data_IF_241157924236
#
_entry.id   IF_241157924236
#
_cell.length_a   1.000
_cell.length_b   1.000
_cell.length_c   1.000
_cell.angle_alpha   90.00
_cell.angle_beta   90.00
_cell.angle_gamma   90.00
#
_symmetry.space_group_name_H-M   'P 1'
#
loop_
_entity.id
_entity.type
_entity.pdbx_description
1 polymer ?
#
# COMPACT_ATOMS: atom_id res chain seq x y z
N UNK A 1 20.75 -23.48 -1.99
CA UNK A 1 19.29 -23.89 -2.27
C UNK A 1 18.09 -22.87 -1.99
N UNK A 2 17.66 -22.48 -2.64
CA UNK A 2 16.56 -20.95 -2.51
C UNK A 2 15.21 -21.63 -1.88
N UNK A 3 15.09 -21.51 -0.64
CA UNK A 3 13.82 -21.29 0.03
C UNK A 3 12.52 -20.55 -0.32
N UNK A 4 11.78 -21.22 -1.16
CA UNK A 4 10.16 -20.78 -1.39
C UNK A 4 9.50 -21.29 -0.63
N UNK A 5 8.33 -20.23 0.44
CA UNK A 5 7.63 -19.99 1.38
C UNK A 5 6.26 -19.48 0.70
N UNK A 6 5.36 -20.82 0.10
CA UNK A 6 3.91 -20.22 -0.02
C UNK A 6 3.25 -20.06 1.26
N UNK A 7 2.20 -18.87 1.18
CA UNK A 7 1.43 -17.66 2.40
C UNK A 7 -0.04 -18.17 1.94
N UNK A 8 -1.15 -18.88 2.58
CA UNK A 8 -2.67 -18.18 2.16
C UNK A 8 -3.02 -17.95 3.87
N UNK A 9 -4.59 -17.95 3.77
CA UNK A 9 -5.24 -17.95 5.90
C UNK A 9 -4.76 -19.04 6.19
N UNK A 10 -4.97 -20.63 5.97
CA UNK A 10 -5.49 -21.82 6.63
C UNK A 10 -4.50 -22.96 6.50
N UNK A 11 -3.54 -22.58 5.06
CA UNK A 11 -2.58 -23.56 4.92
C UNK A 11 -3.41 -25.02 4.35
N UNK A 12 -4.94 -24.76 3.92
CA UNK A 12 -5.07 -26.14 3.95
C UNK A 12 -5.90 -26.58 2.13
N UNK A 13 -5.77 -24.79 1.49
CA UNK A 13 -6.32 -24.98 -0.07
C UNK A 13 -5.38 -24.50 -0.92
N UNK A 14 -4.98 -22.79 -0.66
CA UNK A 14 -4.25 -22.50 -1.81
C UNK A 14 -2.51 -23.11 -1.65
N UNK A 15 -2.25 -22.68 -0.19
CA UNK A 15 -0.63 -22.71 -0.41
C UNK A 15 -0.12 -24.45 -0.30
N UNK A 16 -0.75 -25.48 0.16
CA UNK A 16 -0.61 -26.49 -0.39
C UNK A 16 -0.41 -27.06 -1.84
N UNK A 17 -1.89 -26.11 -2.76
CA UNK A 17 -1.53 -26.26 -3.84
C UNK A 17 -0.74 -25.49 -5.18
N UNK A 18 -0.08 -24.48 -4.28
CA UNK A 18 1.20 -24.08 -5.00
C UNK A 18 2.22 -24.39 -4.52
N UNK A 19 2.66 -25.32 -3.20
CA UNK A 19 3.43 -26.35 -2.90
C UNK A 19 3.74 -27.26 -4.08
N UNK A 20 2.44 -28.08 -4.35
CA UNK A 20 2.52 -28.85 -5.03
C UNK A 20 2.56 -28.48 -6.50
N UNK A 21 1.90 -27.46 -6.95
CA UNK A 21 2.37 -27.23 -8.32
C UNK A 21 3.77 -26.83 -8.42
N UNK A 22 4.15 -25.77 -7.55
CA UNK A 22 5.69 -25.81 -7.66
C UNK A 22 6.75 -26.77 -7.32
N UNK A 23 6.55 -27.44 -7.31
CA UNK A 23 7.24 -28.84 -6.89
C UNK A 23 7.32 -29.84 -8.22
N UNK A 24 5.83 -29.56 -8.76
CA UNK A 24 5.77 -30.55 -10.22
C UNK A 24 6.81 -29.84 -11.35
N UNK A 25 6.35 -28.17 -11.30
CA UNK A 25 7.08 -27.39 -12.38
C UNK A 25 8.77 -27.50 -12.17
N UNK A 26 9.53 -27.40 -11.02
CA UNK A 26 10.66 -27.54 -11.00
C UNK A 26 11.40 -28.94 -10.71
N UNK A 27 10.42 -29.75 -11.21
CA UNK A 27 11.37 -31.56 -11.17
C UNK A 27 12.22 -31.13 -11.88
N UNK A 28 13.81 -31.87 -11.89
CA UNK A 28 14.59 -31.79 -12.55
C UNK A 28 14.99 -30.92 -12.38
N UNK A 29 14.65 -29.88 -12.21
CA UNK A 29 15.96 -28.66 -11.59
C UNK A 29 16.25 -28.62 -9.95
N UNK A 30 17.52 -28.74 -9.83
CA UNK A 30 18.07 -28.39 -8.66
C UNK A 30 18.34 -27.44 -8.49
N UNK A 31 17.76 -27.36 -6.71
CA UNK A 31 18.18 -26.01 -6.17
C UNK A 31 17.16 -25.04 -5.29
N UNK A 32 16.22 -25.86 -5.64
CA UNK A 32 14.98 -25.07 -4.69
C UNK A 32 14.12 -26.21 -3.75
N UNK A 33 14.03 -25.37 -2.53
CA UNK A 33 13.51 -26.17 -1.64
C UNK A 33 12.25 -25.33 -1.39
N UNK A 34 10.87 -26.25 -1.35
CA UNK A 34 9.67 -25.32 -1.04
C UNK A 34 8.58 -25.85 0.25
N UNK A 35 8.15 -25.00 0.92
CA UNK A 35 7.70 -25.42 1.74
C UNK A 35 6.17 -24.28 1.69
N UNK A 36 4.92 -24.82 2.46
CA UNK A 36 3.85 -23.73 2.50
C UNK A 36 3.29 -23.53 4.44
N UNK A 37 2.84 -22.43 4.45
CA UNK A 37 2.30 -22.04 5.86
C UNK A 37 1.30 -21.15 5.69
N UNK A 38 0.33 -21.08 6.46
CA UNK A 38 -0.50 -19.91 6.66
C UNK A 38 -1.11 -18.87 8.09
N UNK A 39 -1.15 -17.66 8.05
CA UNK A 39 -1.03 -17.00 8.41
C UNK A 39 -2.08 -17.32 9.65
N UNK A 40 -3.19 -17.45 9.41
CA UNK A 40 -4.00 -17.88 10.47
C UNK A 40 -4.11 -19.34 10.35
N UNK A 41 -3.25 -20.36 9.88
CA UNK A 41 -3.06 -21.72 10.28
C UNK A 41 -3.88 -22.42 11.27
N UNK A 42 -4.31 -23.52 11.74
CA UNK A 42 -4.14 -24.57 12.82
C UNK A 42 -3.28 -25.11 12.03
N UNK A 43 -2.07 -25.50 13.28
CA UNK A 43 -1.27 -26.72 13.05
C UNK A 43 -2.00 -28.58 12.83
N UNK A 44 -1.18 -29.08 11.92
CA UNK A 44 -1.49 -30.36 11.79
C UNK A 44 -2.92 -30.91 10.77
N UNK A 45 -3.13 -30.22 10.21
CA UNK A 45 -4.79 -30.23 9.43
C UNK A 45 -4.03 -30.88 7.92
N UNK A 46 -4.83 -31.70 7.42
CA UNK A 46 -4.83 -32.05 6.01
C UNK A 46 -5.64 -30.97 5.29
N UNK A 47 -4.91 -31.11 3.51
CA UNK A 47 -5.25 -30.33 2.88
C UNK A 47 -6.71 -30.85 2.67
N UNK A 48 -7.56 -29.76 2.28
CA UNK A 48 -9.20 -29.97 1.72
C UNK A 48 -9.38 -30.75 0.62
N UNK A 49 -9.99 -31.58 0.24
CA UNK A 49 -10.31 -33.18 -0.20
C UNK A 49 -10.62 -32.83 -1.89
N UNK A 50 -11.36 -31.07 -1.89
CA UNK A 50 -11.30 -30.65 -2.80
C UNK A 50 -10.06 -30.37 -3.73
N UNK A 51 -9.26 -29.41 -2.92
CA UNK A 51 -7.43 -29.42 -3.13
C UNK A 51 -6.45 -30.16 -3.62
N UNK A 52 -6.64 -31.62 -2.75
CA UNK A 52 -6.41 -32.68 -3.23
C UNK A 52 -7.09 -33.20 -4.72
N UNK A 53 -8.37 -33.30 -5.16
CA UNK A 53 -8.88 -33.64 -6.46
C UNK A 53 -8.33 -33.05 -7.13
N UNK A 54 -8.33 -31.68 -7.15
CA UNK A 54 -8.05 -30.39 -8.04
C UNK A 54 -6.63 -30.78 -8.57
N UNK A 55 -5.38 -31.06 -7.42
CA UNK A 55 -4.39 -31.53 -8.18
C UNK A 55 -4.09 -33.09 -8.61
N UNK A 56 -5.36 -33.80 -7.96
CA UNK A 56 -4.75 -35.19 -8.05
C UNK A 56 -4.79 -35.63 -9.53
N UNK A 57 -5.72 -34.49 -10.44
CA UNK A 57 -6.33 -34.74 -11.93
C UNK A 57 -5.19 -34.06 -12.73
N UNK A 58 -3.90 -33.70 -12.29
CA UNK A 58 -3.14 -33.06 -12.51
C UNK A 58 -1.47 -34.26 -12.73
N UNK A 59 -2.16 -35.51 -11.56
CA UNK A 59 -1.21 -36.20 -11.13
C UNK A 59 -0.39 -35.77 -10.01
N UNK A 60 -0.50 -34.35 -9.45
CA UNK A 60 0.09 -34.05 -8.17
C UNK A 60 -0.61 -34.75 -6.84
N UNK A 61 -0.09 -35.17 -5.92
CA UNK A 61 -0.51 -35.80 -5.01
C UNK A 61 0.01 -34.77 -3.79
N UNK A 62 -1.05 -33.86 -3.21
CA UNK A 62 -0.48 -33.47 -2.00
C UNK A 62 -0.92 -33.86 -1.02
N UNK A 63 -1.83 -34.76 -0.62
CA UNK A 63 -2.83 -35.26 0.55
C UNK A 63 -1.92 -36.05 1.56
N UNK A 64 -0.14 -35.76 1.81
CA UNK A 64 0.33 -35.81 2.80
C UNK A 64 0.86 -34.66 3.29
N UNK A 65 0.65 -33.16 2.83
CA UNK A 65 1.12 -32.11 3.17
C UNK A 65 0.16 -32.16 4.55
N UNK A 66 0.41 -31.60 5.37
CA UNK A 66 0.26 -30.83 6.57
C UNK A 66 0.36 -29.22 6.88
N UNK A 67 -0.92 -28.80 7.64
CA UNK A 67 -1.03 -27.12 7.97
C UNK A 67 0.07 -26.91 8.69
N UNK A 68 0.66 -25.52 8.67
CA UNK A 68 1.60 -24.85 9.96
C UNK A 68 1.04 -23.67 9.83
N UNK A 69 1.38 -23.22 10.90
CA UNK A 69 1.13 -21.41 11.53
C UNK A 69 2.18 -21.10 10.63
N UNK A 70 2.35 -19.85 10.12
CA UNK A 70 3.59 -18.70 9.63
C UNK A 70 4.21 -18.23 11.11
N UNK A 71 5.64 -19.18 10.81
CA UNK A 71 6.12 -18.50 12.31
C UNK A 71 7.65 -16.99 11.81
N UNK A 72 7.80 -16.69 12.90
CA UNK A 72 9.40 -16.02 12.64
C UNK A 72 10.39 -16.61 11.52
N UNK A 73 10.77 -18.02 12.21
CA UNK A 73 11.63 -19.31 11.80
C UNK A 73 11.41 -19.29 10.19
N UNK A 74 10.21 -19.56 9.35
CA UNK A 74 9.98 -19.53 8.27
C UNK A 74 10.43 -18.60 7.53
N UNK A 75 10.09 -17.61 8.14
CA UNK A 75 9.78 -16.44 7.46
C UNK A 75 11.42 -16.16 7.16
N UNK A 76 11.93 -16.40 8.23
CA UNK A 76 13.42 -15.67 8.44
C UNK A 76 14.15 -16.73 7.05
N UNK A 77 14.12 -18.19 7.52
CA UNK A 77 14.64 -19.42 6.51
C UNK A 77 14.42 -18.80 4.93
N UNK A 78 13.34 -18.42 4.67
CA UNK A 78 12.63 -18.18 3.56
C UNK A 78 13.88 -17.15 2.55
N UNK A 79 13.62 -17.50 1.02
CA UNK A 79 14.85 -16.52 0.25
C UNK A 79 13.31 -15.77 -0.08
N UNK A 80 12.53 -16.44 -0.70
CA UNK A 80 10.68 -15.74 -1.21
C UNK A 80 10.26 -16.46 -0.68
N UNK A 81 9.19 -15.18 -0.60
CA UNK A 81 7.64 -15.42 0.19
C UNK A 81 6.64 -15.13 -0.89
N UNK A 82 5.59 -16.13 -1.15
CA UNK A 82 4.58 -15.95 -1.79
C UNK A 82 2.97 -15.46 -0.93
N UNK A 83 2.27 -14.49 -1.14
CA UNK A 83 0.94 -14.26 -1.10
C UNK A 83 -0.12 -14.41 -1.62
N UNK A 84 -1.21 -15.20 -1.38
CA UNK A 84 -2.37 -15.15 -2.30
C UNK A 84 -3.15 -14.57 -2.61
N UNK A 85 -3.06 -13.16 -1.59
CA UNK A 85 -3.91 -11.90 -1.95
C UNK A 85 -3.04 -11.27 -1.18
N UNK A 86 -3.42 -9.23 -1.40
CA UNK A 86 -2.82 -8.14 -0.89
C UNK A 86 -2.49 -8.69 0.74
N UNK A 87 -3.70 -9.09 0.84
CA UNK A 87 -3.83 -8.73 2.51
C UNK A 87 -3.23 -10.08 3.19
N UNK A 88 -2.65 -11.08 2.35
CA UNK A 88 -1.30 -11.99 2.65
C UNK A 88 0.19 -11.15 3.10
N UNK A 89 0.33 -10.45 1.78
CA UNK A 89 1.55 -9.43 1.80
C UNK A 89 1.59 -8.85 2.97
N UNK A 90 0.54 -8.21 2.93
CA UNK A 90 0.18 -6.90 4.25
C UNK A 90 0.34 -7.62 5.79
N UNK A 91 -0.26 -8.53 5.87
CA UNK A 91 -0.25 -9.60 7.52
C UNK A 91 1.43 -9.91 7.22
N UNK A 92 1.65 -10.75 6.35
CA UNK A 92 3.42 -10.76 6.66
C UNK A 92 4.31 -9.71 6.92
N UNK A 93 4.06 -8.74 5.83
CA UNK A 93 4.42 -7.26 6.44
C UNK A 93 4.35 -6.65 7.48
N UNK A 94 3.62 -6.62 8.36
CA UNK A 94 2.95 -6.07 9.36
C UNK A 94 3.33 -7.29 10.48
N UNK A 95 3.44 -8.07 10.18
CA UNK A 95 4.09 -9.95 11.19
C UNK A 95 5.77 -9.39 11.53
N UNK A 96 6.01 -9.20 10.41
CA UNK A 96 7.50 -9.36 10.31
C UNK A 96 7.82 -8.26 9.22
N UNK A 97 7.93 -6.98 9.52
CA UNK A 97 8.40 -6.22 8.27
C UNK A 97 10.01 -6.64 7.84
N UNK A 98 10.59 -6.87 8.36
CA UNK A 98 11.86 -7.51 7.20
C UNK A 98 11.67 -8.28 6.78
N UNK A 99 10.83 -8.97 6.32
CA UNK A 99 10.76 -9.87 5.52
C UNK A 99 10.17 -9.56 4.21
N UNK A 100 9.69 -8.19 4.48
CA UNK A 100 8.64 -7.23 3.04
C UNK A 100 9.32 -7.36 1.64
N UNK A 101 10.69 -7.22 1.61
CA UNK A 101 11.70 -6.92 0.19
C UNK A 101 11.09 -8.71 -0.26
N UNK A 102 11.69 -9.35 0.54
CA UNK A 102 11.04 -10.92 0.08
C UNK A 102 9.97 -11.56 -0.23
N UNK A 103 8.48 -10.96 0.04
CA UNK A 103 7.48 -11.07 -0.05
C UNK A 103 6.82 -10.49 -0.89
N UNK A 104 6.01 -11.47 -1.86
CA UNK A 104 5.76 -10.70 -2.96
C UNK A 104 4.04 -11.43 -3.27
N UNK A 105 2.91 -11.14 -4.48
CA UNK A 105 2.06 -12.12 -4.35
C UNK A 105 2.49 -13.26 -5.27
N UNK A 106 1.84 -14.09 -5.69
CA UNK A 106 1.98 -15.44 -6.53
C UNK A 106 1.69 -14.69 -7.96
N UNK A 107 0.92 -14.00 -8.64
CA UNK A 107 0.45 -13.31 -9.44
C UNK A 107 1.08 -11.78 -9.62
N UNK A 108 2.29 -11.26 -8.59
CA UNK A 108 2.43 -10.31 -9.31
C UNK A 108 3.42 -10.02 -10.15
N UNK A 109 3.70 -10.89 -11.02
CA UNK A 109 5.09 -11.30 -12.28
C UNK A 109 3.90 -11.32 -13.68
N UNK A 110 2.30 -11.43 -13.51
CA UNK A 110 1.66 -11.04 -14.57
C UNK A 110 1.46 -9.85 -14.68
N UNK A 111 1.93 -9.28 -16.20
CA UNK A 111 1.87 -8.00 -16.73
C UNK A 111 0.47 -8.00 -17.42
N UNK A 112 -0.32 -9.05 -17.87
CA UNK A 112 -1.69 -8.94 -18.20
C UNK A 112 -2.69 -8.61 -16.84
N UNK A 113 -2.79 -8.65 -15.76
CA UNK A 113 -3.66 -8.07 -14.83
C UNK A 113 -3.15 -7.11 -14.23
N UNK A 114 -4.36 -5.67 -13.85
CA UNK A 114 -4.25 -4.98 -13.09
C UNK A 114 -4.38 -5.23 -11.69
N UNK A 115 -4.03 -4.56 -10.94
CA UNK A 115 -3.54 -4.87 -9.22
C UNK A 115 -4.38 -5.46 -8.89
N UNK A 116 -5.87 -5.18 -8.85
CA UNK A 116 -7.28 -6.02 -7.93
C UNK A 116 -7.37 -7.05 -8.44
N UNK A 117 -6.82 -7.76 -9.63
CA UNK A 117 -6.95 -8.88 -10.36
C UNK A 117 -6.11 -9.65 -10.49
N UNK A 118 -5.14 -9.22 -9.51
CA UNK A 118 -3.38 -10.47 -9.07
C UNK A 118 -3.95 -10.89 -8.18
N UNK A 119 -5.10 -11.21 -6.88
CA UNK A 119 -5.50 -11.92 -5.88
C UNK A 119 -6.30 -12.98 -6.22
N UNK A 120 -5.50 -14.06 -5.69
CA UNK A 120 -6.29 -15.59 -5.62
C UNK A 120 -7.53 -15.80 -4.54
N UNK A 121 -8.62 -15.79 -4.90
CA UNK A 121 -9.63 -15.60 -4.18
C UNK A 121 -9.87 -17.04 -3.56
N UNK A 122 -9.83 -17.31 -2.12
CA UNK A 122 -9.90 -18.30 -1.28
C UNK A 122 -11.28 -19.19 -1.66
N UNK A 123 -10.93 -20.63 -2.00
CA UNK A 123 -11.67 -21.39 -2.67
C UNK A 123 -12.73 -22.16 -1.48
N UNK A 124 -12.86 -21.89 0.12
CA UNK A 124 -13.15 -22.51 0.79
C UNK A 124 -14.31 -22.08 0.98
N UNK A 125 -15.19 -23.51 1.11
CA UNK A 125 -16.64 -23.87 1.26
C UNK A 125 -17.55 -23.34 -0.44
N UNK A 126 -16.63 -23.21 -1.22
CA UNK A 126 -17.17 -23.14 -2.54
C UNK A 126 -17.44 -24.42 -3.56
N UNK A 127 -18.06 -24.53 -4.41
CA UNK A 127 -17.87 -25.72 -5.29
C UNK A 127 -16.56 -25.93 -6.08
N UNK A 128 -16.90 -27.46 -6.19
CA UNK A 128 -15.00 -28.22 -6.69
C UNK A 128 -14.67 -26.92 -8.32
N UNK A 129 -15.58 -26.38 -8.95
CA UNK A 129 -15.12 -25.65 -9.97
C UNK A 129 -14.50 -24.63 -9.17
N UNK A 130 -14.92 -23.80 -8.14
CA UNK A 130 -14.19 -22.74 -7.79
C UNK A 130 -12.32 -23.13 -7.21
N UNK A 131 -12.83 -24.56 -6.75
CA UNK A 131 -11.29 -24.90 -6.21
C UNK A 131 -10.20 -24.88 -7.31
N UNK A 132 -10.73 -25.81 -8.81
CA UNK A 132 -10.23 -25.93 -10.27
C UNK A 132 -9.97 -24.19 -10.42
N UNK A 133 -10.88 -23.52 -10.71
CA UNK A 133 -10.38 -22.28 -10.75
C UNK A 133 -8.85 -21.70 -9.91
N UNK A 134 -8.93 -21.63 -8.84
CA UNK A 134 -8.37 -21.60 -8.07
C UNK A 134 -6.66 -21.64 -8.44
N UNK A 135 -6.60 -23.56 -8.67
CA UNK A 135 -5.70 -24.16 -8.92
C UNK A 135 -5.17 -23.06 -10.34
N UNK A 136 -5.97 -22.95 -11.03
CA UNK A 136 -5.25 -22.85 -12.65
C UNK A 136 -4.77 -21.62 -12.35
N UNK A 137 -5.30 -20.37 -11.67
CA UNK A 137 -4.96 -18.85 -11.53
C UNK A 137 -3.44 -19.28 -10.86
N UNK A 138 -3.14 -20.26 -9.81
CA UNK A 138 -2.27 -20.46 -9.13
C UNK A 138 -1.01 -21.29 -9.89
N UNK A 139 -1.46 -21.66 -11.02
CA UNK A 139 -0.57 -22.62 -12.20
C UNK A 139 0.37 -21.38 -12.75
N UNK A 140 -0.69 -20.74 -13.24
CA UNK A 140 -0.67 -19.24 -13.96
C UNK A 140 0.77 -18.30 -13.49
N UNK A 141 0.13 -18.04 -11.89
CA UNK A 141 1.02 -17.51 -11.20
C UNK A 141 2.78 -17.65 -11.22
N UNK A 142 2.68 -19.47 -11.04
CA UNK A 142 4.00 -19.85 -10.97
C UNK A 142 4.58 -20.15 -12.07
N UNK A 143 3.87 -20.15 -13.19
CA UNK A 143 4.75 -19.67 -14.68
C UNK A 143 5.74 -18.52 -15.09
N UNK A 144 4.53 -17.56 -14.53
CA UNK A 144 5.40 -15.96 -14.70
C UNK A 144 6.09 -15.87 -13.58
N UNK A 145 5.98 -16.38 -12.22
CA UNK A 145 7.07 -16.30 -11.28
C UNK A 145 8.02 -16.91 -11.86
N UNK A 146 8.55 -18.56 -12.35
CA UNK A 146 9.88 -18.98 -12.69
C UNK A 146 10.05 -18.29 -14.13
N UNK A 147 9.47 -17.80 -14.89
CA UNK A 147 10.35 -17.27 -15.88
C UNK A 147 10.93 -15.60 -15.36
N UNK A 148 10.93 -15.02 -14.34
CA UNK A 148 11.31 -14.11 -13.52
C UNK A 148 12.01 -14.36 -12.90
N UNK A 149 12.34 -15.44 -11.94
CA UNK A 149 13.53 -16.25 -11.12
C UNK A 149 14.66 -16.86 -12.42
N UNK A 150 14.13 -17.03 -13.23
CA UNK A 150 14.98 -17.69 -14.41
C UNK A 150 15.84 -16.34 -15.15
N UNK A 151 15.13 -15.48 -15.44
CA UNK A 151 15.95 -13.97 -15.68
C UNK A 151 16.74 -13.48 -15.15
N UNK A 152 16.46 -13.11 -13.34
CA UNK A 152 18.01 -13.05 -12.60
C UNK A 152 18.94 -13.60 -12.39
N UNK A 153 18.98 -14.87 -12.97
CA UNK A 153 20.13 -16.00 -12.89
C UNK A 153 20.86 -15.88 -14.07
N UNK A 154 20.82 -15.18 -15.16
CA UNK A 154 21.57 -15.55 -16.38
C UNK A 154 22.85 -14.39 -15.75
N UNK A 155 24.12 -15.13 -16.49
CA UNK A 155 25.49 -13.96 -16.59
C UNK A 155 25.21 -12.71 -17.02
N UNK A 156 25.32 -11.45 -16.21
CA UNK A 156 25.88 -10.74 -17.38
C UNK A 156 26.97 -9.71 -18.21
N UNK A 157 25.75 -9.88 -19.07
CA UNK A 157 26.32 -9.80 -20.42
C UNK A 157 25.91 -8.93 -21.21
N UNK A 158 26.25 -7.30 -21.08
CA UNK A 158 26.66 -6.70 -22.20
C UNK A 158 25.53 -6.52 -23.54
N UNK A 159 25.15 -5.00 -23.39
CA UNK A 159 24.85 -4.21 -24.85
C UNK A 159 23.35 -4.18 -25.03
N UNK A 160 22.80 -2.93 -25.08
CA UNK A 160 21.87 -2.13 -26.07
C UNK A 160 20.72 -2.18 -26.36
N UNK A 161 19.37 -2.03 -25.49
CA UNK A 161 18.45 -0.88 -26.22
C UNK A 161 17.33 -0.42 -25.37
N UNK A 162 17.07 0.89 -24.67
CA UNK A 162 16.26 1.47 -24.05
C UNK A 162 14.88 0.63 -24.90
N UNK A 163 14.19 0.15 -24.67
CA UNK A 163 12.98 -0.86 -25.23
C UNK A 163 11.62 1.04 -24.72
N UNK A 164 11.86 1.46 -25.86
CA UNK A 164 10.52 2.02 -26.23
C UNK A 164 9.47 2.54 -25.75
N UNK A 165 8.82 1.89 -24.52
CA UNK A 165 7.35 2.27 -23.74
C UNK A 165 7.75 3.22 -22.25
N UNK A 166 8.83 3.81 -21.89
CA UNK A 166 8.55 4.87 -21.01
C UNK A 166 7.91 6.30 -21.52
N UNK A 167 6.95 6.60 -20.33
CA UNK A 167 6.38 8.27 -20.36
C UNK A 167 7.35 8.81 -19.48
N UNK A 168 7.75 10.09 -19.78
CA UNK A 168 8.93 10.93 -19.14
C UNK A 168 7.86 12.23 -18.92
N UNK A 169 8.01 12.70 -17.65
CA UNK A 169 7.70 13.86 -17.15
C UNK A 169 8.59 15.09 -17.37
N UNK A 170 8.32 15.93 -18.23
CA UNK A 170 9.32 17.10 -18.44
C UNK A 170 8.97 18.24 -18.01
N UNK A 171 9.68 19.08 -17.29
CA UNK A 171 9.32 20.54 -16.46
C UNK A 171 10.39 21.34 -16.26
N UNK A 172 10.39 22.71 -16.37
CA UNK A 172 11.28 23.29 -16.42
C UNK A 172 10.50 25.42 -15.96
N UNK A 173 11.49 25.98 -15.14
CA UNK A 173 11.05 27.27 -15.22
C UNK A 173 11.80 27.76 -16.60
N UNK A 174 11.43 29.47 -16.31
CA UNK A 174 11.86 30.08 -17.56
C UNK A 174 13.43 30.04 -17.87
N UNK A 175 14.15 29.54 -16.81
CA UNK A 175 15.36 29.88 -16.31
C UNK A 175 16.21 28.31 -17.27
N UNK A 176 15.39 27.51 -17.39
CA UNK A 176 15.65 26.16 -17.91
C UNK A 176 15.05 25.77 -19.62
N UNK A 177 14.03 26.75 -19.71
CA UNK A 177 13.19 26.46 -20.86
C UNK A 177 13.92 25.64 -22.07
N UNK A 178 15.32 26.44 -22.57
CA UNK A 178 16.01 25.97 -23.46
C UNK A 178 16.25 24.84 -23.36
N UNK A 179 16.96 24.72 -22.80
CA UNK A 179 17.71 23.41 -22.07
C UNK A 179 16.38 22.14 -22.31
N UNK A 180 15.04 22.66 -21.51
CA UNK A 180 14.05 21.25 -21.37
C UNK A 180 13.64 21.78 -23.07
N UNK A 181 13.69 22.37 -24.01
CA UNK A 181 12.89 21.79 -24.97
C UNK A 181 13.97 21.30 -26.36
N UNK A 182 15.71 21.35 -25.89
CA UNK A 182 16.34 20.38 -26.43
C UNK A 182 16.20 19.08 -25.90
N UNK A 183 15.95 18.85 -24.79
CA UNK A 183 15.57 17.64 -24.15
C UNK A 183 14.83 16.70 -25.09
N UNK A 184 13.59 17.64 -25.15
CA UNK A 184 12.00 17.03 -25.65
C UNK A 184 12.96 16.55 -27.09
N UNK A 185 13.72 17.72 -27.65
CA UNK A 185 13.88 16.89 -28.92
C UNK A 185 14.17 16.11 -28.69
N UNK A 186 15.62 15.49 -28.20
CA UNK A 186 16.41 14.46 -27.75
C UNK A 186 15.55 13.13 -27.99
N UNK A 187 14.41 13.33 -26.86
CA UNK A 187 13.36 12.21 -26.25
C UNK A 187 12.66 11.69 -27.31
N UNK A 188 11.81 12.54 -28.06
CA UNK A 188 11.19 12.52 -28.77
C UNK A 188 12.00 11.82 -30.65
N UNK A 189 13.29 12.44 -30.88
CA UNK A 189 13.99 11.29 -31.33
C UNK A 189 14.31 9.67 -30.85
N UNK A 190 14.49 9.45 -29.88
CA UNK A 190 14.37 8.46 -29.51
C UNK A 190 12.97 7.93 -29.20
N UNK A 191 12.21 8.31 -29.79
CA UNK A 191 10.67 7.34 -29.42
C UNK A 191 10.00 7.35 -27.72
N UNK A 192 10.39 8.18 -27.03
CA UNK A 192 9.98 8.20 -25.70
C UNK A 192 9.04 8.96 -25.82
N UNK A 193 7.60 8.61 -24.97
CA UNK A 193 6.43 9.10 -24.50
C UNK A 193 6.48 10.45 -23.76
N UNK A 194 6.37 11.78 -24.55
CA UNK A 194 6.89 13.06 -23.14
C UNK A 194 5.53 13.57 -22.42
N UNK A 195 5.40 13.97 -21.49
CA UNK A 195 4.34 15.14 -20.94
C UNK A 195 4.89 16.16 -20.30
N UNK A 196 4.90 17.46 -21.13
CA UNK A 196 5.35 18.30 -20.90
C UNK A 196 4.67 19.41 -19.84
N UNK A 197 5.33 19.37 -18.99
CA UNK A 197 4.22 20.34 -17.80
C UNK A 197 4.44 21.36 -17.39
N UNK A 198 5.32 22.25 -18.53
CA UNK A 198 5.75 23.73 -18.65
C UNK A 198 7.16 24.32 -17.94
N UNK A 199 7.52 25.26 -18.29
CA UNK A 199 6.84 26.47 -18.47
C UNK A 199 6.96 26.45 -20.31
N UNK A 200 6.15 27.44 -20.82
CA UNK A 200 6.24 27.29 -22.12
C UNK A 200 6.37 28.63 -22.72
N UNK A 201 6.81 29.63 -21.40
CA UNK A 201 6.89 31.17 -22.17
C UNK A 201 8.57 31.17 -21.29
N UNK A 202 8.68 32.29 -22.02
CA UNK A 202 10.26 33.00 -21.35
C UNK A 202 9.95 34.08 -20.09
N UNK A 203 8.91 34.27 -19.70
CA UNK A 203 8.49 35.07 -18.97
C UNK A 203 9.12 34.95 -17.45
N UNK A 204 9.31 35.59 -16.41
CA UNK A 204 9.37 34.98 -14.88
C UNK A 204 7.86 34.16 -14.29
N UNK A 205 8.71 32.85 -13.46
CA UNK A 205 7.89 31.79 -13.15
C UNK A 205 8.78 31.18 -12.18
N UNK A 206 7.84 30.93 -10.98
CA UNK A 206 8.61 30.31 -10.07
C UNK A 206 8.67 28.77 -10.51
N UNK A 207 9.58 28.57 -9.67
CA UNK A 207 10.60 26.91 -10.18
C UNK A 207 9.73 26.32 -9.32
N UNK A 208 9.07 26.34 -8.18
CA UNK A 208 8.23 25.08 -7.08
C UNK A 208 7.21 24.90 -7.59
N UNK A 209 6.29 25.16 -9.09
CA UNK A 209 4.90 25.16 -9.64
C UNK A 209 5.42 23.93 -10.56
N UNK A 210 6.21 23.74 -11.39
CA UNK A 210 6.92 22.67 -12.06
C UNK A 210 7.70 21.98 -11.71
N UNK A 211 8.61 22.01 -10.39
CA UNK A 211 9.54 21.13 -9.90
C UNK A 211 8.42 19.88 -9.21
N UNK A 212 7.04 20.82 -8.45
CA UNK A 212 6.22 20.32 -7.32
C UNK A 212 5.23 18.93 -8.54
N UNK A 213 4.64 20.05 -9.73
CA UNK A 213 3.96 19.05 -10.79
C UNK A 213 4.45 17.78 -11.39
N UNK A 214 5.82 17.68 -12.18
CA UNK A 214 6.95 16.90 -12.68
C UNK A 214 6.65 15.50 -11.12
N UNK A 215 7.18 15.98 -9.83
CA UNK A 215 7.49 15.27 -8.91
C UNK A 215 6.22 14.10 -8.54
N UNK A 216 5.16 15.56 -8.47
CA UNK A 216 3.90 14.49 -8.35
C UNK A 216 3.44 13.60 -9.14
N UNK A 217 3.72 13.69 -10.88
CA UNK A 217 3.26 13.18 -11.44
C UNK A 217 4.07 11.77 -11.68
N UNK A 218 5.34 11.76 -11.60
CA UNK A 218 6.04 10.30 -10.84
C UNK A 218 5.71 9.77 -9.87
N UNK A 219 5.84 10.86 -8.76
CA UNK A 219 5.03 9.61 -7.69
C UNK A 219 3.91 9.28 -7.69
N UNK A 220 3.00 9.49 -8.53
CA UNK A 220 1.23 9.11 -8.78
C UNK A 220 1.36 7.59 -10.05
N UNK A 221 3.17 7.57 -10.07
CA UNK A 221 2.99 6.79 -11.21
C UNK A 221 2.16 6.87 -12.74
N UNK A 222 2.02 8.44 -13.21
CA UNK A 222 1.33 8.70 -14.47
C UNK A 222 2.69 8.92 -15.49
N UNK A 223 3.74 9.34 -14.79
CA UNK A 223 5.09 9.23 -15.19
C UNK A 223 6.07 8.20 -14.89
N UNK A 224 6.73 7.46 -15.73
CA UNK A 224 7.91 6.56 -15.20
C UNK A 224 9.17 7.50 -14.33
N UNK A 225 9.45 8.52 -15.10
CA UNK A 225 10.45 9.02 -14.92
C UNK A 225 10.52 10.81 -14.70
N UNK A 226 11.29 11.45 -14.70
CA UNK A 226 11.10 13.26 -14.40
C UNK A 226 12.29 13.84 -15.16
N UNK A 227 12.40 14.53 -15.67
CA UNK A 227 13.40 15.53 -16.24
C UNK A 227 13.21 16.80 -15.80
N UNK A 228 13.94 17.48 -14.69
CA UNK A 228 13.49 18.82 -14.55
C UNK A 228 15.17 19.65 -14.64
N UNK A 229 14.45 21.19 -15.15
CA UNK A 229 15.71 21.64 -16.03
C UNK A 229 14.96 23.36 -14.78
N UNK A 230 16.09 23.79 -14.04
CA UNK A 230 16.38 25.48 -14.11
C UNK A 230 17.64 26.04 -14.01
N UNK A 231 17.84 27.41 -13.54
CA UNK A 231 19.15 27.93 -13.68
C UNK A 231 20.37 27.50 -13.21
N UNK A 232 20.19 26.40 -12.18
CA UNK A 232 21.05 25.92 -11.57
C UNK A 232 20.78 24.81 -11.15
N UNK A 233 19.52 24.12 -11.47
CA UNK A 233 18.85 22.83 -11.14
C UNK A 233 18.51 22.60 -9.31
N UNK A 234 19.44 23.50 -8.48
CA UNK A 234 18.96 23.59 -7.13
C UNK A 234 17.87 23.49 -6.81
N UNK A 235 16.99 24.71 -7.05
CA UNK A 235 15.99 24.97 -6.88
C UNK A 235 14.91 23.56 -6.53
N UNK A 236 15.12 22.89 -8.14
CA UNK A 236 14.10 22.03 -8.79
C UNK A 236 14.18 20.93 -8.10
N UNK A 237 15.44 20.51 -7.55
CA UNK A 237 16.31 19.35 -7.11
C UNK A 237 15.58 19.27 -5.26
N UNK A 238 15.59 20.76 -4.66
CA UNK A 238 14.98 20.64 -3.17
C UNK A 238 13.38 20.27 -3.75
N UNK A 239 12.81 20.56 -4.64
CA UNK A 239 11.11 21.10 -4.37
C UNK A 239 10.69 19.36 -4.64
N UNK A 240 11.32 18.68 -5.52
CA UNK A 240 10.87 17.55 -6.03
C UNK A 240 11.21 16.61 -5.15
N UNK A 241 12.23 16.83 -3.95
CA UNK A 241 12.34 16.24 -3.04
C UNK A 241 11.51 15.93 -1.77
N UNK A 242 10.74 17.31 -1.63
CA UNK A 242 9.91 16.85 -0.62
C UNK A 242 8.24 15.89 -1.44
N UNK A 243 8.46 16.23 -2.45
CA UNK A 243 7.33 14.78 -3.11
C UNK A 243 7.69 13.85 -1.99
N UNK A 244 6.54 13.11 -1.70
CA UNK A 244 7.26 11.62 -1.00
C UNK A 244 7.40 10.53 -2.29
N UNK A 245 8.15 9.72 -2.15
CA UNK A 245 8.32 8.64 -3.41
C UNK A 245 8.84 9.79 -4.44
N UNK A 246 9.52 10.87 -4.23
CA UNK A 246 10.77 11.17 -5.50
C UNK A 246 12.41 11.38 -4.71
N UNK A 247 12.70 10.58 -5.45
CA UNK A 247 14.42 11.04 -5.29
C UNK A 247 15.19 11.55 -6.93
N UNK A 248 15.30 12.85 -6.28
CA UNK A 248 15.29 13.82 -7.47
C UNK A 248 16.95 13.90 -7.37
N UNK A 249 18.00 14.30 -8.63
CA UNK A 249 19.23 14.21 -8.31
C UNK A 249 19.86 15.30 -8.89
N UNK A 250 20.49 16.43 -8.70
CA UNK A 250 21.21 17.22 -9.53
C UNK A 250 21.84 16.60 -10.07
N UNK A 251 22.43 16.79 -11.21
CA UNK A 251 23.62 15.62 -12.15
C UNK A 251 24.20 17.11 -12.88
N UNK A 252 25.75 16.44 -12.71
CA UNK A 252 26.53 17.64 -13.32
C UNK A 252 27.05 16.93 -15.29
N UNK A 253 27.49 15.93 -14.84
CA UNK A 253 27.81 15.14 -15.82
C UNK A 253 26.61 13.53 -15.99
N UNK A 254 27.52 12.97 -16.74
CA UNK A 254 26.93 11.46 -17.33
C UNK A 254 27.34 10.46 -16.59
N UNK A 255 28.59 10.55 -15.64
CA UNK A 255 28.63 9.61 -14.37
C UNK A 255 27.86 9.71 -13.84
N UNK A 256 27.70 11.04 -12.90
CA UNK A 256 26.78 11.72 -11.83
C UNK A 256 25.44 11.20 -12.39
N UNK A 257 24.68 11.38 -13.38
CA UNK A 257 23.53 10.70 -13.89
C UNK A 257 23.18 9.58 -14.17
N UNK A 258 23.93 8.35 -14.05
CA UNK A 258 24.55 7.08 -14.13
C UNK A 258 23.96 6.61 -12.67
N UNK A 259 24.89 7.00 -11.84
CA UNK A 259 25.10 6.74 -10.53
C UNK A 259 24.38 7.30 -9.95
N UNK A 260 23.16 8.29 -10.18
CA UNK A 260 22.09 8.87 -9.45
C UNK A 260 21.08 7.92 -9.68
N UNK A 261 20.74 6.45 -10.70
CA UNK A 261 20.11 5.62 -11.11
C UNK A 261 20.49 4.68 -10.35
N UNK A 262 21.93 4.10 -10.82
CA UNK A 262 22.17 3.21 -10.23
C UNK A 262 22.48 2.82 -8.54
N UNK A 263 22.91 3.95 -8.39
CA UNK A 263 23.05 3.92 -6.34
C UNK A 263 21.77 4.44 -5.31
N UNK A 264 21.12 5.37 -6.07
CA UNK A 264 19.52 5.93 -5.32
C UNK A 264 18.72 5.92 -6.06
N UNK A 265 18.65 4.91 -7.00
CA UNK A 265 17.16 4.89 -7.29
C UNK A 265 16.29 6.09 -8.00
N UNK A 266 17.24 7.14 -7.91
CA UNK A 266 16.69 8.16 -8.73
C UNK A 266 15.51 8.41 -9.97
N UNK A 267 14.19 8.76 -9.53
CA UNK A 267 13.12 8.62 -10.55
C UNK A 267 13.20 9.89 -10.93
N UNK A 268 13.59 11.14 -10.39
CA UNK A 268 13.92 12.57 -11.28
C UNK A 268 15.57 12.95 -11.30
N UNK A 269 15.51 13.05 -12.95
CA UNK A 269 16.51 13.95 -13.11
C UNK A 269 16.93 15.33 -12.98
N UNK A 270 17.36 16.52 -12.34
CA UNK A 270 17.55 17.72 -12.54
C UNK A 270 18.69 18.28 -12.88
N UNK A 271 19.08 18.97 -13.90
CA UNK A 271 19.70 19.27 -14.69
C UNK A 271 20.00 21.19 -14.72
N UNK A 272 21.34 21.60 -14.71
CA UNK A 272 21.20 23.22 -14.47
C UNK A 272 21.55 23.71 -16.02
N UNK A 273 20.27 24.53 -16.63
CA UNK A 273 20.46 25.26 -17.98
C UNK A 273 21.36 26.25 -18.09
N UNK A 274 21.89 27.08 -17.02
CA UNK A 274 23.21 27.72 -17.08
C UNK A 274 24.42 27.26 -17.72
N UNK A 275 24.49 26.07 -17.30
CA UNK A 275 26.59 25.47 -17.02
C UNK A 275 26.29 23.85 -17.65
N UNK A 276 25.19 23.50 -18.72
CA UNK A 276 24.82 22.57 -19.20
C UNK A 276 24.95 22.98 -20.82
N UNK A 277 25.26 22.12 -21.98
CA UNK A 277 24.96 22.45 -23.19
C UNK A 277 24.03 21.42 -23.56
N UNK A 278 23.26 21.74 -24.47
CA UNK A 278 22.65 20.82 -25.11
C UNK A 278 22.68 19.86 -25.47
N UNK A 279 23.80 19.02 -26.01
CA UNK A 279 24.79 17.96 -26.27
C UNK A 279 25.35 17.66 -25.04
N UNK A 280 25.85 18.14 -23.54
CA UNK A 280 26.12 17.23 -22.66
C UNK A 280 24.34 16.74 -22.00
N UNK A 281 23.38 17.87 -21.96
CA UNK A 281 22.24 17.14 -21.21
C UNK A 281 21.75 15.74 -22.16
N UNK A 282 21.57 16.00 -23.12
CA UNK A 282 21.56 14.71 -24.10
C UNK A 282 22.25 13.43 -23.45
N UNK A 283 23.43 13.73 -23.48
CA UNK A 283 24.29 12.51 -23.23
C UNK A 283 23.99 11.67 -21.36
N UNK A 284 23.97 13.04 -20.65
CA UNK A 284 23.59 12.82 -19.59
C UNK A 284 22.12 12.16 -19.08
N UNK A 285 21.22 12.53 -20.09
CA UNK A 285 19.95 11.84 -20.43
C UNK A 285 19.82 10.27 -20.45
N UNK A 286 21.06 10.23 -21.52
CA UNK A 286 20.78 8.96 -22.30
C UNK A 286 21.24 7.73 -20.79
N UNK A 287 22.57 8.31 -20.30
CA UNK A 287 23.30 7.99 -19.19
C UNK A 287 22.04 7.52 -18.20
N UNK A 288 21.26 8.43 -18.04
CA UNK A 288 20.43 8.59 -16.48
C UNK A 288 19.18 7.67 -17.29
N UNK A 289 18.88 7.70 -18.53
CA UNK A 289 17.79 6.40 -18.85
C UNK A 289 17.97 4.99 -18.70
N UNK A 290 19.58 4.95 -19.31
CA UNK A 290 20.23 3.56 -19.66
C UNK A 290 20.32 2.82 -18.32
N UNK A 291 20.73 3.41 -17.60
CA UNK A 291 21.16 2.93 -16.27
C UNK A 291 20.03 1.94 -15.27
N UNK A 292 20.80 1.06 -14.46
CA UNK A 292 19.49 0.50 -14.07
C UNK A 292 19.78 0.20 -12.62
N UNK A 293 19.14 0.26 -11.37
CA UNK A 293 19.62 0.39 -10.10
C UNK A 293 19.86 -0.79 -9.78
N UNK A 294 21.06 -1.18 -9.18
CA UNK A 294 21.97 -2.17 -8.99
C UNK A 294 21.74 -2.63 -7.33
N UNK A 295 20.61 -2.49 -6.68
CA UNK A 295 20.26 -2.85 -5.62
C UNK A 295 21.05 -3.22 -4.41
N UNK A 296 20.94 -4.19 -3.68
CA UNK A 296 21.97 -4.73 -2.70
C UNK A 296 22.42 -3.51 -1.35
N UNK A 297 23.76 -3.56 -1.28
CA UNK A 297 24.01 -2.40 -0.76
C UNK A 297 23.49 -0.58 -0.43
N UNK A 298 22.97 -0.31 -2.06
CA UNK A 298 22.45 0.51 -2.41
C UNK A 298 20.71 0.86 -2.20
N UNK A 299 20.49 -0.78 -2.47
CA UNK A 299 18.39 -0.85 -1.35
C UNK A 299 18.57 -0.54 -0.13
N UNK A 300 19.25 -1.02 0.26
CA UNK A 300 19.54 -0.81 2.16
C UNK A 300 19.15 0.97 2.22
N UNK A 301 19.88 1.74 1.18
CA UNK A 301 20.25 2.73 2.04
C UNK A 301 19.06 3.85 1.50
N UNK A 302 18.32 3.11 0.08
CA UNK A 302 17.10 4.02 0.01
C UNK A 302 16.08 3.79 0.50
N UNK A 303 15.92 2.56 1.30
CA UNK A 303 14.84 1.68 1.83
C UNK A 303 15.21 2.57 3.35
N UNK A 304 16.18 3.30 3.74
CA UNK A 304 16.31 4.48 5.35
C UNK A 304 15.97 5.78 4.55
N UNK A 305 16.00 6.02 3.11
CA UNK A 305 15.23 7.86 3.09
C UNK A 305 13.89 7.03 2.91
N UNK A 306 13.39 5.93 2.77
CA UNK A 306 11.88 6.27 2.57
C UNK A 306 11.61 4.62 3.35
N UNK A 307 11.09 5.21 4.76
CA UNK A 307 10.15 4.05 4.96
C UNK A 307 8.95 3.29 4.43
N UNK A 308 9.73 2.36 3.71
CA UNK A 308 8.08 1.83 3.08
C UNK A 308 7.10 1.68 3.05
N UNK A 309 6.03 2.02 2.25
CA UNK A 309 4.97 1.71 2.41
C UNK A 309 4.50 3.07 2.83
N UNK A 310 4.62 4.28 3.81
CA UNK A 310 3.82 5.39 4.14
C UNK A 310 3.50 6.40 3.62
N UNK A 311 3.73 5.76 2.15
CA UNK A 311 2.92 7.08 1.03
C UNK A 311 1.46 6.66 0.42
N UNK A 312 1.43 4.86 -0.06
CA UNK A 312 0.51 4.38 -0.37
C UNK A 312 -0.45 4.66 0.66
N UNK A 313 -0.03 3.95 1.72
CA UNK A 313 -0.99 3.57 2.70
C UNK A 313 -1.75 5.12 3.73
N UNK A 314 -1.00 6.33 3.27
CA UNK A 314 -1.83 7.80 3.44
C UNK A 314 -3.50 7.61 3.54
N UNK A 315 -4.29 7.87 4.17
CA UNK A 315 -5.56 7.77 4.51
C UNK A 315 -5.75 8.68 3.10
N UNK A 316 -5.33 10.45 2.88
CA UNK A 316 -5.80 10.85 1.53
C UNK A 316 -5.66 10.61 0.66
N UNK A 317 -4.84 9.09 0.15
CA UNK A 317 -4.63 7.70 -0.57
C UNK A 317 -5.55 7.21 -0.77
N UNK A 318 -5.54 6.65 0.02
CA UNK A 318 -6.51 5.27 0.52
C UNK A 318 -8.10 5.72 0.11
N UNK A 319 -8.26 6.14 0.85
CA UNK A 319 -9.38 7.00 1.66
C UNK A 319 -9.75 8.60 1.11
N UNK A 320 -9.72 9.41 0.31
CA UNK A 320 -9.92 10.58 0.25
C UNK A 320 -11.11 11.17 0.79
N UNK A 321 -11.93 10.55 1.17
CA UNK A 321 -13.39 10.70 1.15
C UNK A 321 -13.19 10.89 2.94
N UNK A 322 -12.59 10.13 3.63
CA UNK A 322 -12.44 9.74 4.87
C UNK A 322 -11.69 10.82 5.56
N UNK A 323 -10.26 11.41 4.96
CA UNK A 323 -9.35 12.01 4.64
C UNK A 323 -9.98 13.62 4.67
N UNK A 324 -10.88 13.84 4.19
CA UNK A 324 -11.71 15.10 4.09
C UNK A 324 -12.53 15.16 5.11
N UNK A 325 -13.41 14.01 5.61
CA UNK A 325 -13.87 14.59 6.87
C UNK A 325 -12.89 14.51 7.86
N UNK A 326 -12.19 14.23 7.81
CA UNK A 326 -11.76 14.00 9.18
C UNK A 326 -11.03 15.57 8.94
N UNK A 327 -10.44 16.24 8.07
CA UNK A 327 -10.33 17.54 8.00
C UNK A 327 -11.24 18.41 8.38
N UNK A 328 -12.58 18.33 8.01
CA UNK A 328 -13.39 19.20 8.29
C UNK A 328 -13.88 19.07 9.63
N UNK A 329 -13.99 17.75 10.19
CA UNK A 329 -14.27 18.19 11.63
C UNK A 329 -13.21 18.92 12.69
N UNK A 330 -11.79 18.47 12.16
CA UNK A 330 -10.67 19.33 12.91
C UNK A 330 -10.75 20.55 13.09
N UNK A 331 -11.33 21.32 11.60
CA UNK A 331 -11.85 22.42 11.59
C UNK A 331 -12.89 23.11 12.47
N UNK A 332 -14.02 22.04 12.39
CA UNK A 332 -15.49 21.99 13.56
C UNK A 332 -14.90 22.37 14.55
N UNK A 333 -14.04 21.27 15.40
CA UNK A 333 -13.36 21.84 16.77
C UNK A 333 -12.32 22.84 17.08
N UNK A 334 -11.70 23.36 15.92
CA UNK A 334 -11.13 24.85 16.30
C UNK A 334 -11.82 25.89 15.97
N UNK A 335 -12.85 25.94 15.45
CA UNK A 335 -13.79 27.10 15.12
C UNK A 335 -15.02 27.20 16.20
N UNK A 336 -15.07 26.11 17.03
CA UNK A 336 -16.49 25.81 17.84
C UNK A 336 -16.12 26.23 19.47
N UNK A 337 -16.30 26.44 20.94
CA UNK A 337 -16.22 26.06 21.66
C UNK A 337 -16.73 25.14 22.11
N UNK A 338 -16.46 23.69 22.69
CA UNK A 338 -16.60 23.00 23.79
C UNK A 338 -17.25 22.67 24.37
N UNK A 339 -18.85 23.09 25.07
CA UNK A 339 -19.00 22.94 26.23
C UNK A 339 -19.61 21.65 27.44
N UNK A 340 -19.52 20.27 26.58
CA UNK A 340 -19.68 19.16 26.62
C UNK A 340 -18.47 18.49 27.51
N UNK A 341 -18.43 18.63 29.30
CA UNK A 341 -17.02 18.54 29.67
C UNK A 341 -16.51 17.32 29.01
N UNK A 342 -17.62 16.05 29.01
CA UNK A 342 -16.76 14.74 28.64
C UNK A 342 -15.91 14.45 26.92
N UNK A 343 -16.59 15.76 26.34
CA UNK A 343 -15.63 15.84 24.74
C UNK A 343 -14.72 16.72 24.56
N UNK A 344 -14.16 16.79 25.55
CA UNK A 344 -12.73 17.70 26.22
C UNK A 344 -11.68 16.96 24.71
N UNK A 345 -11.24 18.54 24.43
CA UNK A 345 -10.02 18.33 23.38
C UNK A 345 -8.79 17.68 24.03
N UNK A 346 -8.29 16.28 23.56
CA UNK A 346 -7.59 15.65 23.96
C UNK A 346 -5.93 16.39 23.23
N UNK A 347 -4.94 16.26 23.94
CA UNK A 347 -3.41 17.04 24.10
C UNK A 347 -3.24 16.04 22.44
N UNK A 348 -1.98 16.81 21.78
CA UNK A 348 -1.61 16.73 20.37
C UNK A 348 -0.86 15.12 21.18
N UNK A 349 -0.34 14.88 22.04
CA UNK A 349 0.14 13.50 22.13
C UNK A 349 -0.55 12.51 22.81
N UNK A 350 -1.85 12.79 22.80
CA UNK A 350 -2.58 11.59 22.70
C UNK A 350 -3.24 11.13 21.67
N UNK A 351 -3.65 12.49 20.81
CA UNK A 351 -3.91 12.17 19.01
C UNK A 351 -3.05 11.30 18.73
N UNK A 352 -1.56 11.79 18.79
CA UNK A 352 -0.43 10.72 18.41
C UNK A 352 -0.83 9.50 18.69
N UNK A 353 -1.49 8.74 19.78
CA UNK A 353 -1.61 7.90 20.34
C UNK A 353 -2.75 7.31 19.82
N UNK A 354 -3.79 7.98 19.73
CA UNK A 354 -5.27 7.40 19.24
C UNK A 354 -5.54 7.67 18.07
N UNK A 355 -4.85 8.16 17.26
CA UNK A 355 -5.23 8.40 15.72
C UNK A 355 -5.53 9.81 15.27
N UNK A 356 -6.33 10.08 15.50
CA UNK A 356 -7.39 11.18 15.14
C UNK A 356 -8.14 12.26 15.92
N UNK A 357 -8.62 13.39 15.30
CA UNK A 357 -9.58 14.35 16.40
C UNK A 357 -10.72 13.61 16.04
N UNK A 358 -11.61 12.56 15.90
CA UNK A 358 -12.42 11.76 15.50
C UNK A 358 -12.78 11.23 17.22
N UNK A 359 -11.88 11.27 18.56
CA UNK A 359 -11.28 10.68 19.45
C UNK A 359 -12.59 11.69 20.42
N UNK A 360 -12.72 12.88 20.03
CA UNK A 360 -12.73 13.62 20.91
C UNK A 360 -14.32 14.17 20.81
N UNK A 361 -14.86 12.89 19.93
CA UNK A 361 -16.30 12.94 19.81
C UNK A 361 -16.89 11.51 20.08
N UNK A 362 -17.91 11.95 21.04
CA UNK A 362 -19.15 10.62 20.65
C UNK A 362 -20.23 11.00 20.18
N UNK A 363 -20.33 10.01 18.88
CA UNK A 363 -21.34 9.71 18.33
C UNK A 363 -22.25 8.89 18.48
N UNK A 364 -22.95 8.88 19.89
CA UNK A 364 -24.20 7.89 20.28
C UNK A 364 -25.47 8.14 19.61
N UNK A 365 -25.75 7.10 19.02
CA UNK A 365 -27.15 7.10 18.42
C UNK A 365 -26.76 6.56 16.85
N UNK A 366 -27.68 6.54 16.05
CA UNK A 366 -27.83 6.87 14.48
C UNK A 366 -27.69 8.45 13.65
N UNK A 367 -26.90 7.79 12.50
CA UNK A 367 -26.53 9.06 11.72
C UNK A 367 -28.57 10.08 11.67
N UNK A 368 -27.91 11.48 11.83
CA UNK A 368 -29.27 12.23 12.22
C UNK A 368 -30.54 11.80 13.38
N UNK A 369 -29.70 11.42 14.06
CA UNK A 369 -30.81 11.02 15.46
C UNK A 369 -30.06 10.31 16.51
N UNK A 370 -28.93 11.60 16.73
CA UNK A 370 -27.67 11.22 18.02
C UNK A 370 -28.27 11.95 19.40
N UNK A 371 -27.64 11.45 20.16
CA UNK A 371 -27.71 12.20 22.03
C UNK A 371 -26.63 13.31 21.86
N UNK A 372 -26.09 13.40 21.42
CA UNK A 372 -25.08 14.76 21.12
C UNK A 372 -24.96 15.48 19.74
N UNK A 373 -24.75 16.85 19.96
CA UNK A 373 -24.49 17.51 19.41
C UNK A 373 -22.81 17.93 18.46
N UNK A 374 -23.42 18.04 16.94
CA UNK A 374 -22.10 18.62 16.50
C UNK A 374 -21.51 17.34 15.95
N UNK A 375 -22.27 16.31 15.88
CA UNK A 375 -21.89 14.96 14.74
C UNK A 375 -21.74 15.22 13.25
N UNK A 376 -22.00 16.43 12.94
CA UNK A 376 -22.29 16.12 11.29
C UNK A 376 -21.08 15.49 10.40
N UNK A 377 -20.07 15.54 11.02
CA UNK A 377 -18.71 14.94 10.16
C UNK A 377 -19.05 13.48 10.66
N UNK A 378 -18.89 13.16 11.58
CA UNK A 378 -19.31 11.87 11.85
C UNK A 378 -20.18 11.07 11.27
N UNK A 379 -21.15 11.29 11.13
CA UNK A 379 -22.28 11.26 10.48
C UNK A 379 -22.09 10.49 9.31
N UNK A 380 -21.11 11.30 8.73
CA UNK A 380 -20.65 11.60 7.48
C UNK A 380 -19.61 10.17 7.08
N UNK A 381 -18.84 9.84 7.85
CA UNK A 381 -17.98 8.65 7.77
C UNK A 381 -18.89 7.62 8.37
N UNK A 382 -20.05 7.50 9.26
CA UNK A 382 -20.65 6.53 9.37
C UNK A 382 -21.70 6.00 7.96
N UNK A 383 -22.05 7.16 7.29
CA UNK A 383 -22.93 7.11 6.31
C UNK A 383 -22.14 6.56 5.33
N UNK A 384 -20.84 6.68 5.29
CA UNK A 384 -20.12 6.13 3.98
C UNK A 384 -19.90 4.80 4.50
N UNK A 385 -19.44 4.35 5.76
CA UNK A 385 -19.32 2.96 6.14
C UNK A 385 -20.30 2.09 6.26
N UNK A 386 -21.58 2.60 5.78
CA UNK A 386 -23.02 2.01 5.74
C UNK A 386 -22.89 1.54 4.17
N UNK A 387 -23.02 2.71 3.58
CA UNK A 387 -23.46 2.52 2.14
C UNK A 387 -21.99 1.57 1.71
N UNK A 388 -20.92 1.98 1.76
CA UNK A 388 -19.77 0.46 0.96
C UNK A 388 -20.07 -0.81 1.92
N UNK A 389 -20.37 -1.07 3.48
CA UNK A 389 -20.91 -2.12 3.43
C UNK A 389 -22.30 -2.93 2.86
N UNK A 390 -22.97 -2.12 2.54
CA UNK A 390 -24.36 -2.49 1.73
C UNK A 390 -23.96 -3.17 0.39
N UNK A 391 -23.06 -2.42 -0.45
CA UNK A 391 -22.64 -2.56 -1.47
C UNK A 391 -21.40 -3.78 -1.52
N UNK A 392 -20.96 -3.75 -0.70
CA UNK A 392 -19.91 -5.09 -0.84
C UNK A 392 -20.24 -6.36 -0.50
N UNK A 393 -21.31 -5.92 0.88
CA UNK A 393 -22.34 -7.57 1.13
C UNK A 393 -23.53 -7.76 0.59
N UNK A 394 -23.99 -7.26 -0.61
CA UNK A 394 -25.06 -6.76 -1.27
C UNK A 394 -26.65 -7.11 -0.50
N UNK A 395 -26.13 -6.60 0.78
CA UNK A 395 -27.13 -6.32 1.96
C UNK A 395 -28.36 -4.82 2.11
N UNK A 396 -29.45 -5.30 2.50
CA UNK A 396 -31.07 -4.33 1.91
C UNK A 396 -30.32 -3.05 3.15
N UNK A 397 -29.46 -3.29 4.11
CA UNK A 397 -29.05 -2.52 5.43
C UNK A 397 -28.24 -3.24 6.17
N UNK A 398 -27.00 -2.19 6.74
CA UNK A 398 -26.14 -2.27 7.50
C UNK A 398 -25.80 -1.27 8.77
N UNK A 399 -25.69 -1.89 9.69
CA UNK A 399 -25.67 -1.01 10.94
C UNK A 399 -24.22 -1.21 11.58
N UNK A 400 -23.70 0.56 11.18
CA UNK A 400 -22.19 0.48 11.72
C UNK A 400 -22.14 1.09 12.84
N UNK A 401 -21.74 0.71 14.02
CA UNK A 401 -21.87 0.74 15.10
C UNK A 401 -20.16 1.15 15.98
N UNK A 402 -19.17 1.96 16.04
CA UNK A 402 -18.06 2.11 16.70
C UNK A 402 -18.66 1.92 18.52
N UNK A 403 -17.56 1.00 18.73
CA UNK A 403 -17.63 0.81 20.49
C UNK A 403 -17.99 1.95 21.21
N UNK A 404 -18.93 2.12 21.78
CA UNK A 404 -18.74 3.33 22.79
C UNK A 404 -18.78 3.25 24.20
N UNK A 405 -18.62 4.13 24.88
CA UNK A 405 -18.85 3.99 26.72
C UNK A 405 -19.41 3.37 26.75
N UNK A 406 -20.77 3.06 26.19
CA UNK A 406 -22.04 1.99 26.84
C UNK A 406 -21.16 0.42 26.97
N UNK A 407 -20.28 0.17 26.28
CA UNK A 407 -19.92 -0.86 25.86
C UNK A 407 -18.60 -1.37 27.41
N UNK A 408 -17.61 0.00 27.80
CA UNK A 408 -17.30 -0.11 28.46
C UNK A 408 -17.80 -0.53 29.92
N UNK A 409 -18.87 0.52 30.46
CA UNK A 409 -19.99 0.93 31.35
C UNK A 409 -20.51 -0.95 31.70
N UNK A 410 -20.65 -0.88 30.40
CA UNK A 410 -21.61 -2.73 30.52
C UNK A 410 -20.56 -3.65 30.91
N UNK A 411 -19.24 -3.97 30.92
CA UNK A 411 -18.14 -4.70 31.47
C UNK A 411 -17.62 -4.43 32.72
N UNK A 412 -17.57 -2.84 32.88
CA UNK A 412 -17.82 -2.55 34.70
C UNK A 412 -19.26 -2.65 35.55
N UNK A 413 -20.35 -2.60 34.85
CA UNK A 413 -21.25 -3.34 35.50
C UNK A 413 -21.44 -4.63 36.13
N UNK A 414 -21.21 -5.63 34.47
CA UNK A 414 -21.07 -7.54 35.03
C UNK A 414 -19.88 -7.53 35.89
N UNK A 415 -18.60 -6.83 36.36
CA UNK A 415 -17.65 -7.06 36.92
C UNK A 415 -18.17 -6.89 38.21
N UNK A 416 -18.75 -6.00 38.39
CA UNK A 416 -18.81 -5.03 40.08
C UNK A 416 -20.73 -5.34 40.42
N UNK A 417 -21.51 -5.25 39.67
CA UNK A 417 -22.51 -5.36 40.31
C UNK A 417 -23.26 -6.64 39.54
N UNK A 418 -24.80 -6.58 40.43
CA UNK A 418 -25.79 -7.70 40.66
C UNK A 418 -26.80 -7.45 39.96
N UNK A 419 -28.04 -7.99 39.27
CA UNK A 419 -28.69 -7.33 39.01
C UNK A 419 -29.74 -7.23 40.17
N UNK A 420 -30.47 -6.10 40.46
CA UNK A 420 -30.93 -5.06 41.67
C UNK A 420 -29.94 -4.32 42.46
N UNK A 421 -28.83 -4.68 42.19
CA UNK A 421 -27.80 -3.64 43.04
C UNK A 421 -28.19 -2.00 42.34
N UNK A 422 -27.69 -1.29 43.49
CA UNK A 422 -28.08 0.48 43.61
C UNK A 422 -26.73 1.22 42.80
N UNK A 423 -26.42 1.85 42.51
CA UNK A 423 -25.65 2.35 41.93
C UNK A 423 -26.23 4.37 41.32
N UNK A 424 -24.94 5.14 42.44
CA UNK A 424 -25.67 6.71 42.53
C UNK A 424 -25.09 6.91 41.04
N UNK A 425 -26.18 8.15 40.25
CA UNK A 425 -25.08 8.45 39.21
C UNK A 425 -26.08 10.28 39.12
N UNK A 426 -25.46 10.58 38.05
CA UNK A 426 -26.40 11.73 37.85
C UNK A 426 -27.62 11.35 36.88
N UNK A 427 -28.37 12.16 36.28
CA UNK A 427 -29.57 12.07 35.92
C UNK A 427 -29.39 12.61 34.09
N UNK A 428 -29.45 12.32 33.52
CA UNK A 428 -28.88 12.11 31.65
C UNK A 428 -29.25 14.28 31.63
N UNK A 429 -30.41 14.57 32.29
CA UNK A 429 -30.70 15.87 31.75
C UNK A 429 -29.48 16.81 33.13
N UNK A 430 -29.27 16.22 33.63
CA UNK A 430 -27.97 16.79 34.33
C UNK A 430 -26.35 16.30 34.02
N UNK A 431 -26.22 15.93 33.20
CA UNK A 431 -24.87 15.52 32.49
C UNK A 431 -24.45 13.71 33.37
N UNK A 432 -25.44 13.47 33.16
CA UNK A 432 -25.59 11.82 33.51
C UNK A 432 -25.05 11.18 32.34
N UNK A 433 -25.11 9.61 31.76
CA UNK A 433 -24.50 8.79 30.92
C UNK A 433 -26.00 8.53 30.58
N UNK A 434 -26.24 7.94 29.22
CA UNK A 434 -27.68 7.11 29.13
C UNK A 434 -27.84 5.46 29.61
N UNK A 435 -25.96 4.86 30.56
CA UNK A 435 -26.29 3.97 30.95
C UNK A 435 -26.50 3.83 32.53
N UNK A 436 -27.22 5.46 32.94
CA UNK A 436 -27.11 5.58 34.34
C UNK A 436 -28.46 5.12 34.47
N UNK A 437 -29.04 3.81 34.10
CA UNK A 437 -30.48 3.43 34.46
C UNK A 437 -31.71 4.13 33.28
N UNK A 438 -31.20 4.82 32.24
CA UNK A 438 -32.26 5.21 30.98
C UNK A 438 -32.75 3.92 30.38
N UNK A 439 -34.20 3.80 30.60
CA UNK A 439 -34.90 3.23 29.51
C UNK A 439 -34.73 2.97 28.50
N UNK A 440 -33.85 3.79 27.57
CA UNK A 440 -33.14 2.93 25.97
C UNK A 440 -32.39 2.20 26.43
N UNK A 441 -31.59 2.30 27.19
CA UNK A 441 -30.45 1.17 27.78
C UNK A 441 -30.76 0.49 28.47
N UNK A 442 -29.56 -0.73 28.17
CA UNK A 442 -29.75 -2.34 29.29
C UNK A 442 -29.75 -1.63 30.70
N UNK A 443 -28.85 -0.70 31.28
CA UNK A 443 -29.08 -0.51 32.59
C UNK A 443 -30.04 -0.42 33.14
N UNK A 444 -31.04 0.05 32.42
CA UNK A 444 -32.57 0.72 32.60
C UNK A 444 -33.44 -0.54 32.87
N UNK A 445 -33.12 -1.64 32.45
CA UNK A 445 -34.48 -2.21 31.34
C UNK A 445 -34.58 -3.86 32.66
N UNK A 446 -33.34 -3.71 33.39
CA UNK A 446 -32.96 -4.60 34.60
C UNK A 446 -32.98 -3.65 35.85
#
# INVERSE_FOLDING_TARGET
MKRVLFVCTGNVCRSPMAEGLFRHAVRGRRGFEVLSAGVGAIDGQAPSDHAVRALAELGIDISHQRSRPLSGELVAKADYIFGMTHSHVDAITLLYPHAAEKTFLLREFDETLDFFEKDISDPIGGSYDVYVNCRDQIEQGIASMLNFLDQTTGPSGDTTTFTTRGTIAVGADHGGLDLKEAIKGHLKAAGVKIVDLGTHSRESTDYPDYGRAVAQMVADRQADLGILCCTTGVGMSIVANKVPGVRAALAFDEKTAQLAREHNNANVLCLAGRSTSSEQAARMVDAFLSARFEGGRHERRVRKLEPSAAGQLRLGVVDPEIADTIEHERVRQQENIELIASENFTSPAVMEAQGSVLTNKYAEGYPGKRWYGGCENVDTVERLAIERARKLFGAEHANVQPHSGSGANMAVYFAMLKPGDKMLTMDLSHGGHLTHGNKANFSGKF
#
